data_IF_905568833900
#
_entry.id   IF_905568833900
#
_cell.length_a   1.000
_cell.length_b   1.000
_cell.length_c   1.000
_cell.angle_alpha   90.00
_cell.angle_beta   90.00
_cell.angle_gamma   90.00
#
_symmetry.space_group_name_H-M   'P 1'
#
loop_
_entity.id
_entity.type
_entity.pdbx_description
1 polymer ?
#
# COMPACT_ATOMS: atom_id res chain seq x y z
N UNK A 1 15.99 -15.42 4.24
CA UNK A 1 15.35 -14.39 4.61
C UNK A 1 14.11 -14.48 5.64
N UNK A 2 14.26 -13.06 6.20
CA UNK A 2 13.44 -12.69 7.57
C UNK A 2 11.64 -12.26 7.37
N UNK A 3 11.03 -12.68 8.15
CA UNK A 3 9.54 -12.21 7.80
C UNK A 3 9.40 -11.43 7.33
N UNK A 4 10.07 -10.54 7.48
CA UNK A 4 9.44 -9.07 6.79
C UNK A 4 10.09 -8.94 5.65
N UNK A 5 11.32 -9.86 5.19
CA UNK A 5 11.56 -9.61 3.57
C UNK A 5 10.72 -10.57 3.15
N UNK A 6 9.45 -11.68 3.74
CA UNK A 6 8.95 -12.39 3.18
C UNK A 6 7.72 -11.52 2.74
N UNK A 7 6.91 -11.11 3.75
CA UNK A 7 6.23 -10.40 3.34
C UNK A 7 6.02 -8.86 2.70
N UNK A 8 7.51 -8.66 2.27
CA UNK A 8 7.78 -7.08 1.70
C UNK A 8 7.54 -7.98 0.01
N UNK A 9 8.68 -9.25 -0.24
CA UNK A 9 8.50 -10.19 -1.54
C UNK A 9 6.96 -10.08 -1.88
N UNK A 10 6.49 -10.61 -1.24
CA UNK A 10 4.86 -11.30 -1.07
C UNK A 10 3.60 -9.80 -1.82
N UNK A 11 3.60 -8.62 -1.10
CA UNK A 11 3.21 -7.50 -1.38
C UNK A 11 3.77 -6.81 -1.91
N UNK A 12 5.07 -7.04 -2.87
CA UNK A 12 5.71 -6.38 -3.96
C UNK A 12 4.30 -7.01 -5.16
N UNK A 13 4.45 -8.34 -5.23
CA UNK A 13 4.02 -9.44 -6.43
C UNK A 13 2.85 -8.96 -6.34
N UNK A 14 1.55 -8.82 -5.55
CA UNK A 14 0.05 -8.93 -5.42
C UNK A 14 -0.28 -7.85 -5.51
N UNK A 15 0.45 -6.43 -4.71
CA UNK A 15 -0.09 -5.05 -4.92
C UNK A 15 0.06 -4.54 -5.74
N UNK A 16 -1.47 -4.10 -7.14
CA UNK A 16 -1.79 -3.91 -7.96
C UNK A 16 -2.20 -2.24 -7.79
N UNK A 17 -1.48 -1.31 -8.56
CA UNK A 17 -2.04 -0.13 -8.45
C UNK A 17 -3.72 0.19 -9.71
N UNK A 18 -4.54 -0.31 -9.55
CA UNK A 18 -5.87 0.93 -10.14
C UNK A 18 -5.95 2.25 -10.42
N UNK A 19 -5.52 1.79 -11.48
CA UNK A 19 -5.98 3.58 -12.55
C UNK A 19 -7.13 3.56 -12.06
N UNK A 20 -8.04 3.26 -12.77
CA UNK A 20 -9.37 3.88 -12.63
C UNK A 20 -9.66 5.00 -11.29
N UNK A 21 -8.76 4.51 -10.08
CA UNK A 21 -8.77 5.23 -8.65
C UNK A 21 -7.71 6.44 -9.14
N UNK A 22 -7.13 5.83 -9.49
CA UNK A 22 -5.77 7.55 -10.01
C UNK A 22 -6.38 8.68 -10.83
N UNK A 23 -7.33 7.91 -11.87
CA UNK A 23 -7.92 8.67 -12.41
C UNK A 23 -9.15 9.67 -12.00
N UNK A 24 -9.85 8.87 -10.88
CA UNK A 24 -11.22 9.43 -10.21
C UNK A 24 -10.05 10.58 -8.83
N UNK A 25 -9.15 10.33 -8.44
CA UNK A 25 -8.48 11.53 -7.51
C UNK A 25 -7.92 12.43 -8.47
N UNK A 26 -7.59 12.28 -9.77
CA UNK A 26 -7.13 13.43 -10.83
C UNK A 26 -7.99 13.87 -10.87
N UNK A 27 -9.57 14.13 -11.10
CA UNK A 27 -10.99 14.77 -11.31
C UNK A 27 -10.98 15.67 -9.73
N UNK A 28 -10.38 15.25 -8.70
CA UNK A 28 -10.43 16.13 -7.56
C UNK A 28 -10.13 17.22 -7.33
N UNK A 29 -10.54 18.46 -6.79
CA UNK A 29 -9.96 19.64 -7.32
C UNK A 29 -8.24 19.35 -6.53
N UNK A 30 -7.74 20.30 -7.28
CA UNK A 30 -6.13 20.71 -7.02
C UNK A 30 -5.82 20.42 -5.52
N UNK A 31 -6.28 21.49 -5.07
CA UNK A 31 -6.05 22.05 -3.50
C UNK A 31 -6.31 21.22 -2.73
N UNK A 32 -6.89 19.77 -2.81
CA UNK A 32 -6.91 18.87 -2.48
C UNK A 32 -5.97 17.96 -2.36
N UNK A 33 -5.91 17.60 -3.79
CA UNK A 33 -4.43 16.89 -3.94
C UNK A 33 -3.17 17.14 -3.38
N UNK A 34 -3.33 18.44 -3.69
CA UNK A 34 -1.83 19.44 -3.00
C UNK A 34 -2.15 19.40 -1.33
N UNK A 35 -3.17 19.32 -0.45
CA UNK A 35 -2.75 19.05 0.69
C UNK A 35 -2.61 17.87 1.33
N UNK A 36 -2.79 16.84 0.38
CA UNK A 36 -2.81 15.20 0.97
C UNK A 36 -1.43 15.16 0.37
N UNK A 37 -0.68 15.79 -0.81
CA UNK A 37 1.14 15.98 -0.39
C UNK A 37 0.66 14.73 -2.43
N UNK A 38 -0.08 15.38 -3.04
CA UNK A 38 -0.28 14.76 -4.38
C UNK A 38 -1.29 13.53 -4.52
N UNK A 39 -1.29 13.03 -5.80
CA UNK A 39 -2.16 11.57 -6.17
C UNK A 39 -1.40 10.65 -5.41
N UNK A 40 -0.24 10.40 -5.38
CA UNK A 40 0.67 9.25 -4.56
C UNK A 40 -0.05 9.07 -3.68
N UNK A 41 0.51 10.63 -2.50
CA UNK A 41 0.52 9.78 -1.34
C UNK A 41 -1.49 9.99 -1.05
N UNK A 42 -1.98 10.46 -2.02
CA UNK A 42 -3.49 10.56 -1.58
C UNK A 42 -3.83 9.02 -1.81
N UNK A 43 -3.44 8.53 -2.87
CA UNK A 43 -3.78 6.81 -3.25
C UNK A 43 -3.32 6.01 -2.07
N UNK A 44 -2.16 5.97 -1.55
CA UNK A 44 -1.15 5.09 -0.48
C UNK A 44 -2.16 5.23 0.82
N UNK A 45 -2.73 6.84 1.40
CA UNK A 45 -3.30 6.95 2.55
C UNK A 45 -5.23 6.93 2.31
N UNK A 46 -5.54 6.57 1.02
CA UNK A 46 -7.22 6.53 1.31
C UNK A 46 -7.72 5.12 0.85
N UNK A 47 -8.61 4.78 1.34
CA UNK A 47 -9.04 3.53 0.96
C UNK A 47 -9.03 2.68 -0.07
N UNK A 48 -8.42 3.49 -1.02
CA UNK A 48 -8.69 3.47 -2.49
C UNK A 48 -7.21 2.37 -2.32
N UNK A 49 -6.28 2.21 -1.37
CA UNK A 49 -5.18 1.35 -0.93
C UNK A 49 -5.74 0.18 0.31
N UNK A 50 -6.93 -0.28 0.39
CA UNK A 50 -7.05 -1.10 1.84
C UNK A 50 -6.44 -2.19 1.80
N UNK A 51 -6.14 -2.76 0.29
CA UNK A 51 -5.05 -3.94 0.73
C UNK A 51 -5.33 -5.48 1.34
N UNK A 52 -6.72 -5.40 2.01
CA UNK A 52 -6.75 -5.63 3.45
C UNK A 52 -6.21 -7.41 3.09
N UNK A 53 -7.04 -8.18 2.33
CA UNK A 53 -6.67 -9.22 1.46
C UNK A 53 -5.48 -9.99 1.47
N UNK A 54 -4.66 -8.63 0.61
CA UNK A 54 -3.10 -9.09 0.10
C UNK A 54 -2.24 -8.83 1.53
N UNK A 55 -2.64 -7.61 2.62
CA UNK A 55 -1.79 -7.69 3.77
C UNK A 55 -2.38 -9.09 4.20
N UNK A 56 -3.14 -9.61 4.97
CA UNK A 56 -3.70 -10.55 5.51
C UNK A 56 -3.01 -11.71 5.36
N UNK A 57 -3.22 -12.20 3.74
CA UNK A 57 -2.37 -13.20 3.13
C UNK A 57 -0.47 -13.15 2.93
N UNK A 58 0.11 -11.78 3.10
CA UNK A 58 1.24 -11.70 3.25
C UNK A 58 1.55 -12.02 4.70
N UNK A 59 0.95 -11.59 5.55
CA UNK A 59 1.12 -11.80 7.08
C UNK A 59 1.24 -13.77 7.36
N UNK A 60 0.06 -14.17 7.00
CA UNK A 60 -0.20 -15.73 7.13
C UNK A 60 1.13 -16.28 6.36
N UNK A 61 1.63 -15.90 5.17
CA UNK A 61 3.01 -16.19 4.40
C UNK A 61 4.02 -15.77 5.00
N UNK A 62 4.56 -15.02 5.39
CA UNK A 62 5.45 -14.65 6.33
C UNK A 62 6.04 -15.75 7.67
N UNK A 63 4.63 -15.84 7.80
CA UNK A 63 4.70 -17.42 9.27
C UNK A 63 5.13 -16.26 10.79
N UNK A 64 4.10 -15.30 10.81
CA UNK A 64 4.35 -14.53 11.85
C UNK A 64 4.08 -15.36 13.36
N UNK A 65 4.49 -15.27 14.49
CA UNK A 65 3.97 -16.23 15.50
C UNK A 65 2.52 -15.47 16.08
N UNK A 66 2.06 -14.32 16.04
CA UNK A 66 0.93 -13.80 16.52
C UNK A 66 0.53 -12.46 15.16
N UNK A 67 -0.09 -13.33 13.94
CA UNK A 67 -0.50 -12.75 12.66
C UNK A 67 -1.34 -11.96 12.83
N UNK A 68 -2.25 -11.41 14.42
CA UNK A 68 -3.29 -10.70 14.42
C UNK A 68 -2.79 -9.68 15.37
N UNK A 69 -1.11 -9.58 15.77
CA UNK A 69 -0.98 -8.20 16.54
C UNK A 69 -1.35 -7.72 15.62
N UNK A 70 -1.28 -6.15 16.41
CA UNK A 70 -1.55 -4.65 15.76
C UNK A 70 0.00 -4.57 15.47
N UNK A 71 0.85 -4.95 16.03
CA UNK A 71 2.60 -4.47 15.59
C UNK A 71 2.91 -5.17 14.40
N UNK A 72 2.30 -6.48 13.95
CA UNK A 72 2.15 -7.42 12.60
C UNK A 72 1.39 -6.24 11.48
N UNK A 73 0.66 -6.15 12.20
CA UNK A 73 -0.41 -5.40 11.24
C UNK A 73 0.11 -3.96 10.77
N UNK A 74 0.12 -3.00 11.61
CA UNK A 74 0.96 -1.91 11.27
C UNK A 74 1.95 -2.10 10.13
N UNK A 75 3.53 -2.90 10.64
CA UNK A 75 4.41 -3.20 9.80
C UNK A 75 4.04 -3.30 8.33
N UNK A 76 2.72 -4.31 8.45
CA UNK A 76 2.34 -4.81 6.85
C UNK A 76 1.56 -3.51 6.03
N UNK A 77 0.89 -2.41 6.87
CA UNK A 77 0.71 -1.14 6.11
C UNK A 77 1.72 -0.34 6.02
N UNK A 78 2.79 -0.11 6.60
CA UNK A 78 4.14 0.76 6.39
C UNK A 78 4.52 0.26 5.00
N UNK A 79 4.53 -1.44 5.01
CA UNK A 79 5.60 -2.11 3.68
C UNK A 79 4.41 -1.74 2.65
N UNK A 80 3.31 -1.78 2.75
CA UNK A 80 2.04 -1.84 1.77
C UNK A 80 2.51 -0.34 1.35
N UNK A 81 1.95 1.11 1.97
CA UNK A 81 2.93 1.72 1.70
C UNK A 81 4.10 2.52 0.82
N UNK A 82 4.82 1.60 1.82
CA UNK A 82 6.47 2.10 0.62
C UNK A 82 6.05 1.34 -0.75
N UNK A 83 5.55 0.18 -0.68
CA UNK A 83 5.70 -0.35 -2.14
C UNK A 83 4.63 0.30 -3.04
N UNK A 84 3.55 0.74 -2.58
CA UNK A 84 2.77 1.58 -3.57
C UNK A 84 2.98 3.26 -3.69
N UNK A 85 4.04 3.87 -2.94
CA UNK A 85 4.66 5.18 -3.27
C UNK A 85 5.80 4.68 -4.37
N UNK A 86 6.35 3.64 -4.32
CA UNK A 86 7.82 3.06 -5.24
C UNK A 86 6.86 2.64 -6.26
N UNK A 87 6.02 2.15 -6.51
CA UNK A 87 5.14 2.03 -7.76
C UNK A 87 4.46 3.00 -8.24
N UNK A 88 3.94 3.89 -7.88
CA UNK A 88 3.35 5.00 -8.25
C UNK A 88 4.41 6.10 -8.46
N UNK A 89 6.14 6.21 -8.09
CA UNK A 89 6.83 6.93 -8.68
C UNK A 89 7.46 6.70 -10.22
N UNK A 90 7.47 5.35 -10.32
CA UNK A 90 7.84 4.77 -11.17
C UNK A 90 6.88 4.81 -12.56
N UNK A 91 5.61 5.21 -12.62
CA UNK A 91 4.61 5.58 -13.20
C UNK A 91 4.45 7.38 -13.48
N UNK A 92 4.99 8.12 -12.61
CA UNK A 92 6.29 9.59 -13.21
C UNK A 92 4.52 10.38 -12.49
N UNK A 93 4.24 9.59 -11.20
CA UNK A 93 2.50 10.31 -10.97
C UNK A 93 2.82 11.05 -9.58
#
# INVERSE_FOLDING_TARGET
MSKLDKMKNYLKQVIEINFDYIDEIKQMPQSQIDFMGGVAEWYATTGCSSYYTEIVNAIKFAGYKYPSSESVWEKAIQVKDEIVREKLSYLSI
#
